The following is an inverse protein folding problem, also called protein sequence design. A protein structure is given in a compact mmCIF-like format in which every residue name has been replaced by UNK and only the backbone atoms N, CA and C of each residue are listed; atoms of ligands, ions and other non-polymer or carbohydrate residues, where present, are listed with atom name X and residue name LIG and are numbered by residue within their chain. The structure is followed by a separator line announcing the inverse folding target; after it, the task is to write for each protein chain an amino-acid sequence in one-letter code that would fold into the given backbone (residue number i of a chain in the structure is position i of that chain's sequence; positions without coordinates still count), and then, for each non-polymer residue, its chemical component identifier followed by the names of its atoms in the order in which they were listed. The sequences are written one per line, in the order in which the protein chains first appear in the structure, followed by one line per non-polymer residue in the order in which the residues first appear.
data_IF_776663598203
#
_entry.id   IF_776663598203
#
_cell.length_a   1.000
_cell.length_b   1.000
_cell.length_c   1.000
_cell.angle_alpha   90.00
_cell.angle_beta   90.00
_cell.angle_gamma   90.00
#
_symmetry.space_group_name_H-M   'P 1'
#
loop_
_entity.id
_entity.type
_entity.pdbx_description
1 polymer ?
#
# COMPACT_ATOMS: atom_id res chain seq x y z
N UNK A 1 21.73 15.61 0.45
CA UNK A 1 20.62 15.06 1.50
C UNK A 1 20.97 13.89 2.13
N UNK A 2 21.14 13.93 3.51
CA UNK A 2 21.80 13.17 4.40
C UNK A 2 20.73 12.10 4.19
N UNK A 3 21.16 10.94 3.69
CA UNK A 3 20.16 9.56 4.37
C UNK A 3 20.16 9.01 5.43
N UNK A 4 18.98 8.91 6.26
CA UNK A 4 18.93 8.26 7.46
C UNK A 4 18.74 6.74 7.54
N UNK A 5 20.12 5.95 8.32
CA UNK A 5 19.40 4.81 7.77
C UNK A 5 18.39 4.34 8.84
N UNK A 6 17.54 3.21 9.12
CA UNK A 6 16.58 3.00 9.41
C UNK A 6 16.59 1.25 9.89
N UNK A 7 16.58 0.78 10.75
CA UNK A 7 16.10 -0.63 11.10
C UNK A 7 14.86 -1.23 11.39
N UNK A 8 14.65 -1.79 9.70
CA UNK A 8 13.14 -2.42 9.34
C UNK A 8 13.46 -3.79 9.17
N UNK A 9 12.08 -4.63 9.24
CA UNK A 9 12.22 -5.56 8.27
C UNK A 9 12.12 -5.67 6.88
N UNK A 10 11.93 -6.53 6.09
CA UNK A 10 11.49 -6.50 4.42
C UNK A 10 10.02 -6.01 4.00
N UNK A 11 8.90 -6.41 5.28
CA UNK A 11 7.72 -6.04 4.95
C UNK A 11 7.67 -4.45 4.79
N UNK A 12 8.49 -4.20 5.91
CA UNK A 12 8.27 -2.54 6.46
C UNK A 12 8.39 -1.62 5.14
N UNK A 13 10.16 -2.41 4.89
CA UNK A 13 10.92 -1.50 3.39
C UNK A 13 9.90 -1.51 2.33
N UNK A 14 9.45 -2.79 1.70
CA UNK A 14 8.78 -3.01 0.99
C UNK A 14 7.21 -2.00 0.86
N UNK A 15 6.72 -1.90 1.90
CA UNK A 15 5.34 -1.34 1.90
C UNK A 15 5.89 0.39 2.16
N UNK A 16 6.65 0.87 2.90
CA UNK A 16 6.91 1.96 2.59
C UNK A 16 7.54 2.62 1.34
N UNK A 17 7.36 1.92 0.37
CA UNK A 17 7.84 2.03 -0.89
C UNK A 17 6.51 2.05 -1.60
N UNK A 18 6.03 0.82 -1.78
CA UNK A 18 5.12 0.97 -2.18
C UNK A 18 3.26 1.75 -2.00
N UNK A 19 3.48 2.22 -0.34
CA UNK A 19 2.55 3.08 -0.21
C UNK A 19 2.95 4.54 -0.68
N UNK A 20 4.59 5.03 -1.18
CA UNK A 20 4.98 6.16 -1.42
C UNK A 20 4.24 6.71 -3.12
N UNK A 21 4.57 5.47 -3.78
CA UNK A 21 4.25 5.20 -5.09
C UNK A 21 2.43 5.11 -5.65
N UNK A 22 1.90 4.72 -4.93
CA UNK A 22 0.51 4.22 -5.34
C UNK A 22 -0.65 5.26 -4.68
N UNK A 23 -1.85 5.27 -5.29
CA UNK A 23 -2.96 5.81 -4.88
C UNK A 23 -4.04 5.17 -4.27
N UNK A 24 -4.04 3.82 -4.90
CA UNK A 24 -5.16 2.56 -4.66
C UNK A 24 -4.40 1.59 -4.22
N UNK A 25 -4.63 1.27 -2.40
CA UNK A 25 -4.24 -0.31 -2.58
C UNK A 25 -5.41 -1.21 -2.45
N UNK A 26 -5.44 -2.06 -2.82
CA UNK A 26 -6.48 -3.13 -2.56
C UNK A 26 -5.52 -4.34 -2.08
N UNK A 27 -6.10 -4.96 -0.76
CA UNK A 27 -5.56 -5.92 -0.11
C UNK A 27 -6.16 -6.85 -0.09
N UNK A 28 -5.46 -8.24 0.28
CA UNK A 28 -6.43 -9.39 0.81
C UNK A 28 -5.36 -10.16 2.13
N UNK A 29 -5.22 -10.77 3.32
CA UNK A 29 -4.41 -11.07 4.00
C UNK A 29 -4.11 -12.37 3.81
N UNK A 30 -2.54 -12.73 3.49
CA UNK A 30 -2.32 -14.12 3.39
C UNK A 30 -0.82 -13.84 4.06
N UNK A 31 -0.15 -14.88 4.73
CA UNK A 31 0.73 -15.34 5.59
C UNK A 31 2.15 -15.69 4.15
N UNK A 32 3.55 -14.76 4.27
CA UNK A 32 4.10 -13.75 4.92
C UNK A 32 3.93 -12.53 4.74
N UNK A 33 2.98 -12.38 3.76
CA UNK A 33 2.97 -10.51 3.15
C UNK A 33 1.65 -9.90 4.48
N UNK A 34 0.87 -10.46 4.82
CA UNK A 34 0.15 -9.63 5.98
C UNK A 34 0.45 -8.12 6.41
N UNK A 35 1.45 -8.12 6.85
CA UNK A 35 1.51 -7.34 7.56
C UNK A 35 2.58 -5.82 6.49
N UNK A 36 2.41 -5.84 5.26
CA UNK A 36 2.98 -5.38 4.36
C UNK A 36 1.38 -4.07 4.22
N UNK A 37 0.36 -4.92 3.94
CA UNK A 37 -1.15 -4.63 4.07
C UNK A 37 -1.92 -3.65 5.12
N UNK A 38 -1.08 -4.74 5.84
CA UNK A 38 -1.58 -3.72 7.56
C UNK A 38 -1.18 -2.83 8.12
N UNK A 39 0.43 -2.09 7.57
CA UNK A 39 1.41 -0.92 7.79
C UNK A 39 0.66 -0.25 6.85
N UNK A 40 0.24 -0.45 5.51
CA UNK A 40 -0.66 0.57 4.72
C UNK A 40 -1.93 1.00 4.92
N UNK A 41 -2.41 0.04 5.67
CA UNK A 41 -3.98 0.80 6.32
C UNK A 41 -3.83 1.41 7.51
N UNK A 42 -2.73 0.90 8.42
CA UNK A 42 -2.45 1.84 9.58
C UNK A 42 -2.26 3.46 8.87
N UNK A 43 -1.19 3.45 8.08
CA UNK A 43 -0.88 4.93 7.69
C UNK A 43 -1.64 5.40 6.81
N UNK A 44 -2.54 4.85 6.11
CA UNK A 44 -3.73 5.80 5.49
C UNK A 44 -4.66 6.16 6.57
N UNK A 45 -4.82 5.18 7.57
CA UNK A 45 -5.76 5.27 9.11
C UNK A 45 -5.31 6.81 9.74
N UNK A 46 -3.89 6.69 9.96
CA UNK A 46 -3.17 7.91 10.25
C UNK A 46 -3.11 9.23 9.41
N UNK A 47 -3.83 9.70 8.14
CA UNK A 47 -3.72 10.57 7.17
C UNK A 47 -2.33 10.64 6.91
N UNK A 48 -1.38 9.41 6.50
CA UNK A 48 0.05 10.00 6.06
C UNK A 48 -0.22 10.16 4.64
N UNK A 49 0.24 11.13 4.25
CA UNK A 49 0.39 11.32 2.53
C UNK A 49 1.64 10.68 1.71
N UNK A 50 1.41 10.23 0.85
CA UNK A 50 2.08 9.79 -0.35
C UNK A 50 2.86 10.75 -1.26
N UNK A 51 3.80 10.46 -2.06
CA UNK A 51 5.00 11.11 -2.83
C UNK A 51 4.27 12.36 -3.86
N UNK A 52 2.55 12.15 -4.03
CA UNK A 52 1.90 12.59 -4.40
C UNK A 52 1.03 13.93 -3.35
N UNK A 53 1.10 13.71 -2.77
CA UNK A 53 0.41 14.77 -1.32
C UNK A 53 -1.04 14.27 -1.17
N UNK A 54 -1.07 13.43 -1.46
CA UNK A 54 -2.38 12.03 -1.16
C UNK A 54 -2.46 11.36 -0.42
N UNK A 55 -3.35 10.88 0.34
CA UNK A 55 -3.71 9.54 1.60
C UNK A 55 -4.06 8.49 0.73
N UNK A 56 -3.38 7.66 0.35
CA UNK A 56 -3.74 6.25 -0.75
C UNK A 56 -4.90 5.90 -0.17
N UNK A 57 -5.69 5.16 -1.03
CA UNK A 57 -6.71 4.56 -0.58
C UNK A 57 -6.48 2.92 -0.17
N UNK A 58 -6.95 2.69 0.65
CA UNK A 58 -6.29 1.34 1.34
C UNK A 58 -7.98 0.54 1.29
N UNK A 59 -7.81 -0.50 0.75
CA UNK A 59 -9.25 -1.32 0.86
C UNK A 59 -8.73 -2.77 0.98
N UNK A 60 -9.38 -3.82 2.02
CA UNK A 60 -9.32 -5.19 2.08
C UNK A 60 -10.86 -5.41 1.15
N UNK A 61 -10.44 -6.70 0.31
CA UNK A 61 -11.11 -7.17 -0.63
C UNK A 61 -11.28 -9.17 -0.35
N UNK A 62 -12.56 -9.59 -0.74
CA UNK A 62 -13.06 -10.82 0.08
C UNK A 62 -12.12 -12.06 -0.85
N UNK A 63 -11.33 -11.28 -1.60
CA UNK A 63 -9.66 -12.62 -2.04
C UNK A 63 -8.98 -11.80 -2.64
N UNK A 64 -7.67 -12.64 -2.65
CA UNK A 64 -6.83 -12.21 -3.80
C UNK A 64 -6.84 -11.79 -5.01
N UNK A 65 -8.26 -12.50 -5.45
CA UNK A 65 -8.55 -12.44 -7.02
C UNK A 65 -9.99 -11.12 -7.26
N UNK A 66 -10.26 -10.88 -5.63
CA UNK A 66 -11.13 -9.27 -5.62
C UNK A 66 -9.98 -8.41 -5.35
N UNK A 67 -9.03 -8.63 -5.07
CA UNK A 67 -7.61 -7.49 -4.90
C UNK A 67 -7.05 -7.24 -6.00
N UNK A 68 -6.70 -8.68 -7.10
CA UNK A 68 -6.05 -8.49 -8.30
C UNK A 68 -7.11 -7.44 -9.28
N UNK A 69 -8.91 -7.92 -9.48
CA UNK A 69 -9.63 -7.25 -9.81
C UNK A 69 -10.05 -5.61 -9.53
N UNK A 70 -9.46 -5.59 -8.15
CA UNK A 70 -10.04 -3.91 -7.98
C UNK A 70 -8.28 -3.45 -8.02
N UNK A 71 -7.30 -3.85 -8.51
CA UNK A 71 -5.83 -3.63 -9.17
C UNK A 71 -6.04 -3.32 -10.19
N UNK A 72 -6.96 -3.93 -11.17
CA UNK A 72 -6.59 -3.93 -12.76
C UNK A 72 -8.03 -2.83 -12.66
N UNK A 73 -8.89 -2.72 -12.36
CA UNK A 73 -9.96 -1.43 -12.86
C UNK A 73 -9.90 -0.31 -12.00
N UNK A 74 -8.71 -0.04 -10.88
CA UNK A 74 -8.27 0.88 -10.59
C UNK A 74 -6.94 1.75 -11.59
N UNK A 75 -6.31 0.65 -12.41
CA UNK A 75 -5.54 1.24 -13.37
C UNK A 75 -5.93 1.35 -14.94
N UNK A 76 -7.07 0.58 -15.30
CA UNK A 76 -7.62 0.99 -15.72
C UNK A 76 -8.55 2.95 -16.23
N UNK A 77 -8.84 3.35 -14.80
CA UNK A 77 -9.32 4.01 -13.93
C UNK A 77 -8.16 5.20 -14.36
N UNK A 78 -6.77 5.07 -14.54
CA UNK A 78 -6.13 5.93 -13.95
C UNK A 78 -5.32 6.21 -12.95
N UNK A 79 -5.41 5.26 -12.06
CA UNK A 79 -4.68 5.14 -10.55
C UNK A 79 -3.76 4.26 -10.65
N UNK A 80 -2.34 4.60 -9.76
CA UNK A 80 -1.40 4.05 -9.55
C UNK A 80 -1.75 3.19 -8.61
N UNK A 81 -1.73 1.95 -8.40
CA UNK A 81 -2.03 0.40 -8.01
C UNK A 81 -0.58 -0.43 -7.36
#
# INVERSE_FOLDING_TARGET
MTRRPVTVDGNEACASIAYRVNEVIAIYPITPASPMGELADAWSNAGRVNAFGIVPRVIEMQSEGGAAGAVHGALQAGALT
#
